data_IF_690548611208
#
_entry.id   IF_690548611208
#
_cell.length_a   1.000
_cell.length_b   1.000
_cell.length_c   1.000
_cell.angle_alpha   90.00
_cell.angle_beta   90.00
_cell.angle_gamma   90.00
#
_symmetry.space_group_name_H-M   'P 1'
#
loop_
_entity.id
_entity.type
_entity.pdbx_description
1 polymer ?
#
# COMPACT_ATOMS: atom_id res chain seq x y z
N UNK A 1 8.02 -19.48 -0.43
CA UNK A 1 6.75 -20.35 -0.70
C UNK A 1 5.95 -19.02 -1.01
N UNK A 2 4.92 -18.75 -1.90
CA UNK A 2 4.11 -17.94 -2.04
C UNK A 2 2.69 -18.82 -1.10
N UNK A 3 2.25 -17.64 -0.28
CA UNK A 3 0.96 -18.95 0.29
C UNK A 3 0.19 -17.42 0.01
N UNK A 4 -1.37 -18.24 0.40
CA UNK A 4 -2.69 -17.47 -0.36
C UNK A 4 -3.08 -17.19 1.29
N UNK A 5 -3.41 -15.94 0.76
CA UNK A 5 -3.72 -14.99 2.47
C UNK A 5 -5.53 -15.95 3.65
N UNK A 6 -6.10 -16.74 2.73
CA UNK A 6 -6.80 -16.79 3.71
C UNK A 6 -6.53 -18.37 3.93
N UNK A 7 -5.56 -18.85 3.42
CA UNK A 7 -4.60 -20.05 4.22
C UNK A 7 -3.97 -19.77 5.26
N UNK A 8 -3.64 -18.37 5.68
CA UNK A 8 -2.75 -17.74 6.22
C UNK A 8 -3.40 -17.94 8.16
N UNK A 9 -2.97 -18.19 8.81
CA UNK A 9 -3.15 -18.33 10.51
C UNK A 9 -3.08 -16.75 10.94
N UNK A 10 -4.76 -16.04 11.15
CA UNK A 10 -4.54 -14.55 11.67
C UNK A 10 -3.38 -14.36 12.78
N UNK A 11 -3.52 -14.92 13.64
CA UNK A 11 -1.63 -14.73 14.34
C UNK A 11 -0.49 -14.35 13.84
N UNK A 12 -0.35 -14.88 12.54
CA UNK A 12 1.18 -14.95 11.82
C UNK A 12 0.85 -13.57 11.18
N UNK A 13 -0.22 -12.58 10.70
CA UNK A 13 0.04 -11.61 10.48
C UNK A 13 -0.66 -10.15 10.85
N UNK A 14 0.06 -10.53 12.46
CA UNK A 14 0.19 -9.77 13.11
C UNK A 14 1.13 -8.57 12.78
N UNK A 15 0.76 -7.08 13.44
CA UNK A 15 2.01 -5.59 13.23
C UNK A 15 2.11 -5.20 11.69
N UNK A 16 2.01 -4.88 11.41
CA UNK A 16 1.98 -3.71 10.15
C UNK A 16 2.72 -4.64 8.14
N UNK A 17 1.31 -4.74 7.41
CA UNK A 17 1.03 -5.20 6.32
C UNK A 17 1.95 -3.72 5.28
N UNK A 18 2.14 -4.81 4.30
CA UNK A 18 2.48 -3.79 3.32
C UNK A 18 1.81 -4.33 2.22
N UNK A 19 0.67 -3.97 1.34
CA UNK A 19 0.25 -4.31 0.47
C UNK A 19 -0.09 -3.57 -0.86
N UNK A 20 0.35 -4.31 -1.55
CA UNK A 20 0.91 -4.24 -3.03
C UNK A 20 -0.51 -4.28 -3.74
N UNK A 21 -1.32 -3.29 -4.26
CA UNK A 21 -2.55 -3.08 -5.16
C UNK A 21 -2.28 -2.65 -6.67
N UNK A 22 -3.23 -2.89 -7.31
CA UNK A 22 -3.35 -1.93 -8.99
C UNK A 22 -4.30 -1.36 -9.18
N UNK A 23 -3.95 0.46 -9.09
CA UNK A 23 -4.42 1.53 -9.54
C UNK A 23 -4.46 2.14 -10.60
N UNK A 24 -3.48 1.18 -11.68
CA UNK A 24 -3.30 1.23 -12.79
C UNK A 24 -4.98 1.14 -13.82
N UNK A 25 -5.64 1.69 -13.59
CA UNK A 25 -7.45 2.16 -14.32
C UNK A 25 -7.59 2.95 -13.73
N UNK A 26 -8.58 3.25 -14.82
CA UNK A 26 -10.00 4.57 -14.90
C UNK A 26 -10.91 4.21 -14.12
N UNK A 27 -11.45 3.33 -13.81
CA UNK A 27 -12.77 2.87 -13.18
C UNK A 27 -11.96 2.19 -11.84
N UNK A 28 -12.80 2.01 -10.73
CA UNK A 28 -13.24 1.74 -9.58
C UNK A 28 -13.09 0.53 -9.22
N UNK A 29 -13.42 -0.60 -10.01
CA UNK A 29 -13.92 -2.39 -9.67
C UNK A 29 -12.34 -2.38 -9.28
N UNK A 30 -11.49 -2.35 -9.54
CA UNK A 30 -10.30 -3.07 -9.00
C UNK A 30 -10.15 -2.69 -7.77
N UNK A 31 -10.62 -1.45 -7.34
CA UNK A 31 -10.43 -0.85 -5.58
C UNK A 31 -11.69 -1.75 -4.69
N UNK A 32 -13.14 -1.78 -5.47
CA UNK A 32 -14.07 -2.55 -4.88
C UNK A 32 -13.57 -4.31 -4.92
N UNK A 33 -13.04 -5.02 -5.67
CA UNK A 33 -12.22 -6.35 -5.77
C UNK A 33 -11.61 -6.49 -4.80
N UNK A 34 -10.04 -4.82 -3.96
CA UNK A 34 -8.97 -5.40 -2.90
C UNK A 34 -9.89 -4.99 -1.45
N UNK A 35 -10.74 -4.77 -1.49
CA UNK A 35 -11.99 -4.52 -0.15
C UNK A 35 -11.86 -5.55 0.81
N UNK A 36 -11.80 -7.09 0.12
CA UNK A 36 -12.42 -8.61 1.42
C UNK A 36 -10.54 -8.25 1.68
N UNK A 37 -9.48 -8.12 1.37
CA UNK A 37 -8.29 -8.45 1.31
C UNK A 37 -7.95 -6.87 2.64
N UNK A 38 -8.29 -6.42 2.42
CA UNK A 38 -8.02 -5.20 3.22
C UNK A 38 -8.98 -4.98 4.38
N UNK A 39 -10.37 -5.58 4.55
CA UNK A 39 -11.14 -5.90 5.73
C UNK A 39 -10.16 -6.87 6.58
N UNK A 40 -10.07 -8.23 5.49
CA UNK A 40 -9.14 -9.61 6.45
C UNK A 40 -7.80 -8.52 6.74
N UNK A 41 -7.03 -7.69 6.69
CA UNK A 41 -6.07 -7.19 7.13
C UNK A 41 -6.23 -6.91 8.48
N UNK A 42 -6.89 -5.72 8.01
CA UNK A 42 -7.49 -4.79 9.37
C UNK A 42 -7.85 -5.55 10.69
N UNK A 43 -8.48 -6.90 10.22
CA UNK A 43 -8.46 -7.93 11.48
C UNK A 43 -6.98 -8.37 12.15
N UNK A 44 -6.52 -8.78 11.37
CA UNK A 44 -5.55 -9.91 11.02
C UNK A 44 -4.35 -8.73 11.70
N UNK A 45 -4.09 -7.51 11.15
CA UNK A 45 -2.76 -6.85 11.26
C UNK A 45 -2.88 -5.68 12.22
N UNK A 46 -1.83 -5.19 12.92
CA UNK A 46 -2.12 -3.72 13.43
C UNK A 46 -2.42 -2.33 12.31
N UNK A 47 -1.50 -2.36 11.36
CA UNK A 47 -1.50 -1.21 10.34
C UNK A 47 -1.69 -1.60 9.03
N UNK A 48 -2.19 -0.90 7.86
CA UNK A 48 -1.36 -1.26 6.70
C UNK A 48 -1.05 -0.01 5.80
N UNK A 49 0.30 -0.17 5.49
CA UNK A 49 0.25 0.63 4.30
C UNK A 49 0.17 -0.25 2.53
N UNK A 50 -0.44 0.84 1.77
CA UNK A 50 -0.91 0.24 0.47
C UNK A 50 0.59 1.06 -0.21
N UNK A 51 0.96 0.22 -1.41
CA UNK A 51 1.40 0.76 -2.53
C UNK A 51 0.98 0.21 -3.85
N UNK A 52 1.07 1.70 -5.06
CA UNK A 52 0.54 0.87 -6.08
C UNK A 52 1.32 2.01 -7.25
N UNK A 53 0.98 1.63 -8.40
CA UNK A 53 1.43 2.67 -9.40
C UNK A 53 0.19 3.04 -10.54
N UNK A 54 0.35 4.05 -11.06
CA UNK A 54 0.02 4.58 -12.21
C UNK A 54 0.31 5.15 -13.69
N UNK A 55 0.16 4.12 -14.34
CA UNK A 55 1.17 5.14 -15.58
C UNK A 55 2.16 4.99 -16.20
N UNK A 56 2.79 5.40 -16.67
CA UNK A 56 4.42 5.15 -17.31
C UNK A 56 5.20 7.03 -16.81
N UNK A 57 5.15 7.63 -15.70
CA UNK A 57 5.68 8.93 -15.49
C UNK A 57 7.61 8.46 -15.59
N UNK A 58 7.75 10.11 -15.79
CA UNK A 58 9.05 10.18 -15.49
C UNK A 58 9.59 11.32 -14.84
N UNK A 59 9.71 10.45 -13.34
CA UNK A 59 9.35 11.44 -12.39
C UNK A 59 8.12 11.51 -11.77
N UNK A 60 7.82 12.67 -11.30
CA UNK A 60 6.65 13.55 -10.41
C UNK A 60 5.91 13.97 -11.59
N UNK A 61 4.35 13.56 -11.58
CA UNK A 61 3.72 14.10 -12.48
C UNK A 61 2.10 14.19 -11.62
N UNK A 62 1.79 15.35 -11.37
CA UNK A 62 0.69 15.50 -10.49
C UNK A 62 -0.45 15.20 -11.10
N UNK A 63 -0.73 14.44 -12.46
CA UNK A 63 -1.81 14.03 -12.60
C UNK A 63 -1.68 12.04 -12.62
N UNK A 64 -0.50 11.54 -12.28
CA UNK A 64 -0.09 10.22 -11.88
C UNK A 64 -0.66 9.97 -10.33
N UNK A 65 -0.37 11.39 -9.78
CA UNK A 65 -0.75 11.11 -7.97
C UNK A 65 -1.77 10.18 -7.81
N UNK A 66 -1.96 9.43 -6.69
CA UNK A 66 -2.86 8.31 -6.30
C UNK A 66 -3.32 9.36 -5.15
N UNK A 67 -3.34 10.45 -4.55
CA UNK A 67 -4.13 10.93 -3.70
C UNK A 67 -5.37 11.14 -3.84
N UNK A 68 -5.95 10.88 -5.36
CA UNK A 68 -7.00 11.30 -5.51
C UNK A 68 -7.97 9.35 -5.00
N UNK A 69 -7.11 8.90 -5.53
CA UNK A 69 -7.38 7.33 -5.05
C UNK A 69 -7.89 7.18 -3.47
N UNK A 70 -6.78 7.74 -2.46
CA UNK A 70 -6.92 7.61 -1.28
C UNK A 70 -7.94 8.30 -0.68
N UNK A 71 -8.60 9.28 -1.03
CA UNK A 71 -10.07 9.92 -0.96
C UNK A 71 -11.53 8.31 -1.30
N UNK A 72 -10.89 7.83 -2.61
CA UNK A 72 -12.19 7.38 -3.06
C UNK A 72 -12.14 6.02 -2.22
N UNK A 73 -10.61 5.55 -1.75
CA UNK A 73 -10.32 4.32 -1.19
C UNK A 73 -11.42 4.35 0.59
N UNK A 74 -10.38 5.67 0.70
CA UNK A 74 -11.66 5.67 2.22
C UNK A 74 -12.93 5.77 2.23
N UNK A 75 -13.31 6.96 1.33
CA UNK A 75 -15.32 6.15 1.38
C UNK A 75 -15.62 4.53 1.06
N UNK A 76 -14.92 3.60 0.16
CA UNK A 76 -14.99 2.09 -0.02
C UNK A 76 -14.86 1.50 1.05
N UNK A 77 -13.45 2.26 1.89
CA UNK A 77 -13.52 1.05 3.34
C UNK A 77 -13.65 1.85 4.62
N UNK A 78 -14.65 2.76 4.64
CA UNK A 78 -15.53 3.44 5.47
C UNK A 78 -14.27 3.90 6.72
N UNK A 79 -13.11 4.33 6.21
CA UNK A 79 -12.12 4.66 7.36
C UNK A 79 -11.12 5.17 6.38
N UNK A 80 -10.80 6.12 7.53
CA UNK A 80 -9.84 7.55 6.42
C UNK A 80 -8.54 6.53 6.15
N UNK A 81 -8.24 6.65 4.71
CA UNK A 81 -6.83 6.40 4.18
C UNK A 81 -6.11 7.43 3.91
N UNK A 82 -5.04 7.41 5.04
CA UNK A 82 -3.64 8.63 5.33
C UNK A 82 -2.65 8.43 3.92
N UNK A 83 -2.69 9.60 2.95
CA UNK A 83 -1.87 9.80 2.30
C UNK A 83 -0.74 9.99 2.45
N UNK A 84 0.28 9.53 1.65
CA UNK A 84 1.99 9.95 2.02
C UNK A 84 2.34 10.80 1.24
N UNK A 85 2.81 11.83 0.47
CA UNK A 85 3.24 12.27 -0.39
C UNK A 85 4.48 12.03 -0.43
N UNK A 86 5.11 11.95 -0.18
CA UNK A 86 6.70 12.00 0.21
C UNK A 86 7.51 10.51 -0.05
N UNK A 87 8.74 9.94 -0.19
CA UNK A 87 9.66 8.72 0.10
C UNK A 87 10.68 9.02 0.90
N UNK A 88 10.54 9.56 1.80
CA UNK A 88 11.37 9.52 2.60
C UNK A 88 10.91 8.42 3.81
N UNK A 89 11.84 7.63 3.59
CA UNK A 89 11.35 6.21 4.09
C UNK A 89 11.50 5.87 5.75
N UNK A 90 12.54 6.77 6.07
CA UNK A 90 12.70 7.21 7.86
C UNK A 90 11.48 7.81 8.34
N UNK A 91 11.27 9.14 7.35
CA UNK A 91 9.87 9.73 8.39
C UNK A 91 8.82 8.88 7.91
N UNK A 92 8.44 8.36 6.63
CA UNK A 92 7.26 7.01 6.65
C UNK A 92 7.17 6.17 8.02
N UNK A 93 8.46 5.52 8.27
CA UNK A 93 8.79 4.47 9.34
C UNK A 93 7.65 5.03 10.32
N UNK A 94 8.45 6.18 10.78
CA UNK A 94 8.44 6.98 12.01
C UNK A 94 6.33 7.08 12.19
N UNK A 95 5.97 7.86 10.93
CA UNK A 95 4.93 8.27 10.75
C UNK A 95 4.07 6.82 11.42
N UNK A 96 4.14 5.67 10.33
CA UNK A 96 3.17 4.36 10.74
C UNK A 96 3.14 3.79 11.89
N UNK A 97 4.83 4.28 13.22
CA UNK A 97 4.64 3.80 14.25
C UNK A 97 3.74 4.23 15.07
N UNK A 98 3.90 5.70 14.92
CA UNK A 98 3.27 6.68 16.02
C UNK A 98 2.01 6.66 15.89
N UNK A 99 0.70 5.90 14.59
CA UNK A 99 -0.19 5.58 14.55
C UNK A 99 -0.61 4.92 14.90
N UNK A 100 -2.07 4.75 15.50
CA UNK A 100 -2.42 3.73 16.40
C UNK A 100 -2.81 2.47 15.19
N UNK A 101 -3.49 1.63 15.98
CA UNK A 101 -3.62 0.55 15.26
C UNK A 101 -4.76 0.10 14.25
N UNK A 102 -4.73 -0.08 13.34
CA UNK A 102 -5.93 -0.08 12.01
C UNK A 102 -5.61 1.01 11.50
N UNK A 103 -4.56 1.57 11.51
CA UNK A 103 -4.27 3.01 11.10
C UNK A 103 -4.00 2.11 8.95
N UNK A 104 -4.41 2.73 8.14
CA UNK A 104 -4.44 2.77 6.69
C UNK A 104 -3.69 3.81 5.98
N UNK A 105 -2.58 3.35 5.54
CA UNK A 105 -1.64 4.32 4.54
C UNK A 105 -1.54 3.83 2.87
N UNK A 106 -1.35 5.09 2.48
CA UNK A 106 -1.47 5.00 0.89
C UNK A 106 -0.34 5.60 0.42
N UNK A 107 1.42 5.05 -0.22
CA UNK A 107 2.07 5.72 -0.65
C UNK A 107 1.93 6.48 -2.37
N UNK A 108 2.09 7.56 -2.15
CA UNK A 108 2.03 7.84 -3.56
C UNK A 108 3.03 6.79 -4.62
N UNK A 109 1.99 7.21 -6.22
CA UNK A 109 2.80 6.58 -7.24
C UNK A 109 4.10 5.92 -7.32
N UNK A 110 4.32 4.40 -6.99
CA UNK A 110 5.95 4.23 -6.87
C UNK A 110 6.46 4.42 -8.15
N UNK A 111 6.26 4.68 -9.40
CA UNK A 111 6.60 4.84 -10.94
C UNK A 111 7.27 6.27 -10.27
N UNK A 112 6.95 6.74 -9.53
CA UNK A 112 7.90 8.52 -9.64
C UNK A 112 8.94 8.00 -8.98
N UNK A 113 9.78 7.11 -8.89
CA UNK A 113 10.75 6.29 -8.38
C UNK A 113 11.52 5.13 -9.32
N UNK A 114 12.59 6.03 -10.05
CA UNK A 114 13.33 4.86 -10.45
C UNK A 114 13.41 3.93 -10.70
N UNK A 115 13.66 3.46 -9.38
CA UNK A 115 13.76 2.18 -9.14
C UNK A 115 12.71 1.44 -9.13
N UNK A 116 11.35 2.06 -9.07
CA UNK A 116 10.55 0.76 -9.43
C UNK A 116 10.16 -0.01 -11.04
N UNK A 117 10.49 0.49 -11.80
CA UNK A 117 10.79 -0.20 -13.40
C UNK A 117 11.69 -1.35 -13.14
N UNK A 118 12.70 -0.43 -12.82
CA UNK A 118 14.42 -1.74 -13.08
C UNK A 118 14.24 -2.52 -12.03
N UNK A 119 13.38 -2.67 -11.10
CA UNK A 119 13.20 -3.55 -9.73
C UNK A 119 14.44 -3.56 -8.91
N UNK A 120 15.32 -2.12 -8.58
CA UNK A 120 16.09 -2.04 -7.74
C UNK A 120 16.01 -2.20 -6.55
N UNK A 121 16.79 -3.32 -6.45
CA UNK A 121 16.73 -4.29 -4.75
C UNK A 121 17.00 -3.33 -3.06
N UNK A 122 17.88 -2.02 -3.66
CA UNK A 122 18.04 -1.07 -2.94
C UNK A 122 16.34 -0.29 -2.33
N UNK A 123 15.60 0.10 -3.64
CA UNK A 123 14.19 0.20 -3.52
C UNK A 123 12.94 -1.04 -2.68
N UNK A 124 13.59 -1.90 -3.12
CA UNK A 124 12.95 -2.63 -2.49
C UNK A 124 13.30 -3.36 -0.93
N UNK A 125 14.46 -3.22 -0.73
CA UNK A 125 15.08 -3.09 0.59
C UNK A 125 14.51 -2.12 1.65
N UNK A 126 14.30 -1.33 1.00
CA UNK A 126 13.58 0.31 1.41
C UNK A 126 11.77 0.35 1.69
N UNK A 127 11.23 -0.19 1.16
CA UNK A 127 9.86 -0.98 1.03
C UNK A 127 9.79 -1.98 2.22
N UNK A 128 10.02 -2.75 2.25
CA UNK A 128 10.59 -4.27 3.37
C UNK A 128 10.53 -3.32 4.29
N UNK A 129 11.06 -2.59 4.90
CA UNK A 129 11.63 -1.92 6.42
C UNK A 129 10.43 -1.50 6.91
N UNK A 130 9.52 -1.07 6.15
CA UNK A 130 8.05 -0.52 6.62
C UNK A 130 7.51 -1.48 7.13
N UNK A 131 7.57 -2.86 6.87
CA UNK A 131 5.99 -3.44 7.15
C UNK A 131 6.99 -4.96 7.78
N UNK A 132 6.53 -5.60 8.80
CA UNK A 132 6.43 -6.94 8.92
C UNK A 132 6.12 -8.08 7.94
N UNK A 133 5.08 -7.75 6.99
CA UNK A 133 4.56 -8.78 5.99
C UNK A 133 4.44 -7.90 4.68
N UNK A 134 4.20 -8.75 3.41
CA UNK A 134 4.37 -8.07 2.35
C UNK A 134 2.90 -9.29 1.72
N UNK A 135 2.08 -8.13 0.81
CA UNK A 135 1.19 -8.89 0.66
C UNK A 135 0.41 -8.09 -0.82
N UNK A 136 0.38 -9.23 -1.89
CA UNK A 136 0.29 -8.55 -3.06
C UNK A 136 -0.69 -9.37 -3.75
N UNK A 137 -1.74 -8.51 -3.93
CA UNK A 137 -3.47 -8.40 -4.35
C UNK A 137 -3.44 -7.53 -5.44
N UNK A 138 -2.59 -7.27 -6.30
CA UNK A 138 -2.62 -6.47 -7.87
C UNK A 138 -2.36 -7.57 -8.72
N UNK A 139 -3.67 -7.28 -9.98
CA UNK A 139 -3.69 -8.32 -11.20
C UNK A 139 -4.73 -7.41 -12.01
#
# INVERSE_FOLDING_TARGET
MIKYIDKVKASTLAGTALLRLDFNTTDNWRMQAVLPTIKYLLKASGKIIIISHRGRPDGFDKKLSLKKDAVVLSGMVGKKVVFIDNFDFSKIKSQVAAAPKGSIFLLDNLRFLKGEEINDPELGKQLASLADMYVNDAF
#
